data_IF_852156002712
#
_entry.id   IF_852156002712
#
_cell.length_a   1.000
_cell.length_b   1.000
_cell.length_c   1.000
_cell.angle_alpha   90.00
_cell.angle_beta   90.00
_cell.angle_gamma   90.00
#
_symmetry.space_group_name_H-M   'P 1'
#
loop_
_entity.id
_entity.type
_entity.pdbx_description
1 polymer ?
#
# COMPACT_ATOMS: atom_id res chain seq x y z
N UNK A 1 -1.30 28.64 -10.62
CA UNK A 1 -0.32 27.83 -9.93
C UNK A 1 -0.88 27.51 -8.46
N UNK A 2 -1.38 27.52 -7.78
CA UNK A 2 -1.83 26.87 -6.60
C UNK A 2 -3.50 26.24 -7.08
N UNK A 3 -4.14 26.31 -7.93
CA UNK A 3 -5.44 25.62 -8.00
C UNK A 3 -4.90 24.38 -8.68
N UNK A 4 -3.59 24.26 -9.23
CA UNK A 4 -3.26 23.01 -9.97
C UNK A 4 -2.45 21.93 -8.76
N UNK A 5 -1.95 22.90 -8.17
CA UNK A 5 -1.44 21.79 -6.85
C UNK A 5 -2.81 21.30 -5.81
N UNK A 6 -3.60 22.31 -5.82
CA UNK A 6 -4.60 21.35 -5.37
C UNK A 6 -5.05 20.31 -6.12
N UNK A 7 -5.57 20.47 -7.05
CA UNK A 7 -6.32 19.08 -8.13
C UNK A 7 -5.34 18.36 -7.89
N UNK A 8 -4.26 18.81 -7.93
CA UNK A 8 -2.84 17.62 -8.03
C UNK A 8 -2.84 16.76 -6.46
N UNK A 9 -2.86 17.56 -5.18
CA UNK A 9 -2.85 17.17 -3.90
C UNK A 9 -4.45 16.53 -3.60
N UNK A 10 -5.38 16.85 -4.43
CA UNK A 10 -6.97 16.58 -3.60
C UNK A 10 -6.71 14.66 -4.82
N UNK A 11 -6.68 14.60 -5.68
CA UNK A 11 -6.05 13.45 -6.47
C UNK A 11 -5.70 12.21 -5.87
N UNK A 12 -4.32 12.80 -5.61
CA UNK A 12 -3.56 12.03 -5.26
C UNK A 12 -4.04 11.20 -3.69
N UNK A 13 -4.49 12.54 -2.64
CA UNK A 13 -5.40 11.56 -1.66
C UNK A 13 -6.46 10.79 -1.67
N UNK A 14 -7.72 11.14 -2.33
CA UNK A 14 -8.84 10.37 -2.91
C UNK A 14 -8.27 8.75 -3.41
N UNK A 15 -7.82 8.59 -4.37
CA UNK A 15 -6.69 7.50 -4.47
C UNK A 15 -6.49 6.75 -3.45
N UNK A 16 -5.43 7.14 -2.77
CA UNK A 16 -4.76 6.65 -1.60
C UNK A 16 -6.09 6.68 -0.32
N UNK A 17 -7.28 7.08 -0.08
CA UNK A 17 -8.49 7.09 0.51
C UNK A 17 -9.23 5.90 0.06
N UNK A 18 -9.25 6.01 -1.10
CA UNK A 18 -9.98 4.81 -2.32
C UNK A 18 -9.74 3.35 -2.24
N UNK A 19 -8.49 3.09 -2.42
CA UNK A 19 -7.20 2.08 -1.79
C UNK A 19 -7.22 1.66 -0.57
N UNK A 20 -7.09 2.51 -0.08
CA UNK A 20 -7.41 1.94 2.02
C UNK A 20 -8.86 1.36 2.19
N UNK A 21 -9.78 1.63 1.77
CA UNK A 21 -11.21 1.70 1.86
C UNK A 21 -11.37 0.22 1.08
N UNK A 22 -11.05 0.21 0.44
CA UNK A 22 -10.91 -0.96 -0.66
C UNK A 22 -10.37 -2.19 -0.25
N UNK A 23 -9.18 -1.99 0.30
CA UNK A 23 -8.27 -3.43 0.73
C UNK A 23 -8.80 -3.57 2.63
N UNK A 24 -9.19 -2.66 3.05
CA UNK A 24 -10.11 -3.14 4.51
C UNK A 24 -11.26 -3.80 4.14
N UNK A 25 -12.34 -3.50 3.03
CA UNK A 25 -13.47 -4.47 2.66
C UNK A 25 -13.21 -5.95 2.25
N UNK A 26 -11.82 -6.27 1.50
CA UNK A 26 -10.88 -7.24 1.12
C UNK A 26 -11.01 -7.95 2.57
N UNK A 27 -10.16 -7.83 3.06
CA UNK A 27 -9.80 -8.12 4.49
C UNK A 27 -10.89 -8.35 5.69
N UNK A 28 -11.64 -7.38 5.75
CA UNK A 28 -13.19 -7.88 6.29
C UNK A 28 -14.18 -9.19 5.34
N UNK A 29 -14.00 -9.29 4.46
CA UNK A 29 -14.94 -10.02 3.91
C UNK A 29 -13.97 -11.68 3.57
N UNK A 30 -12.74 -11.57 3.50
CA UNK A 30 -11.87 -12.76 2.87
C UNK A 30 -10.76 -13.11 4.16
N UNK A 31 -10.97 -12.06 5.25
CA UNK A 31 -9.91 -12.15 6.33
C UNK A 31 -8.49 -12.10 5.99
N UNK A 32 -7.20 -12.35 6.88
CA UNK A 32 -5.53 -11.90 6.55
C UNK A 32 -5.26 -12.22 5.39
N UNK A 33 -5.44 -11.52 4.43
CA UNK A 33 -4.55 -12.05 2.98
C UNK A 33 -3.56 -10.94 3.13
N UNK A 34 -2.17 -11.08 3.14
CA UNK A 34 -1.02 -10.65 3.08
C UNK A 34 -0.77 -9.49 2.18
N UNK A 35 -0.65 -9.56 1.09
CA UNK A 35 -0.78 -7.87 0.26
C UNK A 35 -1.65 -6.94 1.01
N UNK A 36 -2.55 -7.08 1.43
CA UNK A 36 -3.67 -6.03 1.46
C UNK A 36 -3.79 -5.50 2.95
N UNK A 37 -2.99 -6.41 4.19
CA UNK A 37 -2.65 -6.22 5.26
C UNK A 37 -1.16 -5.27 5.18
N UNK A 38 -0.29 -5.33 4.55
CA UNK A 38 0.90 -4.72 4.16
C UNK A 38 0.39 -3.39 3.70
N UNK A 39 0.10 -3.51 2.85
CA UNK A 39 -0.50 -1.85 1.50
C UNK A 39 -0.99 -1.20 2.61
N UNK A 40 -2.06 -1.43 3.19
CA UNK A 40 -2.87 -0.70 4.21
C UNK A 40 -2.11 0.24 4.82
N UNK A 41 -1.03 -0.59 5.46
CA UNK A 41 -0.07 0.22 6.38
C UNK A 41 0.62 1.15 5.43
N UNK A 42 0.94 1.11 4.02
CA UNK A 42 1.66 2.36 3.33
C UNK A 42 0.70 2.93 2.86
N UNK A 43 -0.35 2.82 2.46
CA UNK A 43 -1.55 4.00 2.07
C UNK A 43 -2.01 4.89 3.46
N UNK A 44 -1.79 4.24 4.75
CA UNK A 44 -1.70 5.76 5.41
C UNK A 44 -0.86 6.11 5.77
N UNK A 45 0.66 5.86 5.49
CA UNK A 45 1.85 6.20 5.26
C UNK A 45 1.42 7.50 4.29
N UNK A 46 1.34 7.32 3.10
CA UNK A 46 1.20 7.69 1.90
C UNK A 46 -0.23 8.85 2.26
N UNK A 47 -0.99 8.68 3.22
CA UNK A 47 -2.21 9.78 3.09
C UNK A 47 -1.45 10.72 4.65
N UNK A 48 -0.40 9.79 5.40
CA UNK A 48 -0.18 10.98 6.14
C UNK A 48 1.09 12.03 5.66
N UNK A 49 1.78 11.60 4.79
CA UNK A 49 2.50 12.12 3.73
C UNK A 49 2.15 13.50 2.92
N UNK A 50 0.73 13.01 2.42
CA UNK A 50 0.02 14.31 1.67
C UNK A 50 -0.60 15.05 3.08
N UNK A 51 -1.02 14.84 3.62
CA UNK A 51 -1.18 15.33 4.42
C UNK A 51 -0.39 16.66 5.27
N UNK A 52 0.81 16.21 4.94
CA UNK A 52 1.50 17.35 5.30
C UNK A 52 1.42 17.89 4.43
N UNK A 53 1.55 18.02 2.94
CA UNK A 53 1.20 19.25 2.16
C UNK A 53 0.49 19.84 2.66
N UNK A 54 -0.85 19.16 2.46
CA UNK A 54 -2.15 20.19 2.85
C UNK A 54 -1.84 21.17 3.87
N UNK A 55 -0.96 20.59 4.79
CA UNK A 55 -1.29 21.53 6.14
C UNK A 55 0.01 22.55 5.50
N UNK A 56 0.85 22.40 5.17
CA UNK A 56 2.14 23.45 4.68
C UNK A 56 1.25 24.64 3.57
N UNK A 57 0.68 23.82 2.40
CA UNK A 57 0.36 24.65 1.65
C UNK A 57 -1.29 25.68 1.82
N UNK A 58 -1.52 25.60 3.08
CA UNK A 58 -3.06 25.66 3.88
C UNK A 58 -4.01 25.52 2.90
N UNK A 59 -3.83 23.94 2.23
CA UNK A 59 -4.98 23.75 1.52
C UNK A 59 -5.98 22.95 2.29
N UNK A 60 -7.39 22.93 2.57
CA UNK A 60 -8.36 22.07 3.01
C UNK A 60 -8.42 20.93 2.54
N UNK A 61 -7.86 19.57 3.69
CA UNK A 61 -8.36 18.53 3.62
C UNK A 61 -9.65 18.08 3.58
N UNK A 62 -9.89 17.05 2.26
CA UNK A 62 -10.82 16.47 1.46
C UNK A 62 -11.36 15.63 2.88
N UNK A 63 -12.81 15.36 2.95
CA UNK A 63 -13.42 14.80 4.19
C UNK A 63 -13.34 12.90 3.42
N UNK A 64 -12.94 12.12 4.02
CA UNK A 64 -12.72 10.67 3.44
C UNK A 64 -14.21 10.11 3.48
N UNK A 65 -14.84 9.70 2.35
CA UNK A 65 -15.90 8.98 1.85
C UNK A 65 -16.18 7.75 1.45
N UNK A 66 -15.35 7.43 1.22
CA UNK A 66 -14.95 6.08 0.26
C UNK A 66 -15.32 4.28 1.23
N UNK A 67 -15.89 4.52 2.37
CA UNK A 67 -16.05 3.44 3.28
C UNK A 67 -17.34 3.24 2.93
N UNK A 68 -17.85 3.74 2.29
CA UNK A 68 -19.71 3.50 1.44
C UNK A 68 -19.96 3.56 0.62
N UNK A 69 -18.50 3.70 -0.31
CA UNK A 69 -18.43 3.75 -1.81
C UNK A 69 -18.12 2.78 -2.36
N UNK A 70 -17.07 1.90 -1.70
CA UNK A 70 -15.91 1.12 -2.50
C UNK A 70 -17.02 0.15 -2.55
N UNK A 71 -17.01 -1.34 -3.39
CA UNK A 71 -17.76 -2.25 -4.14
C UNK A 71 -16.75 -3.62 -3.40
N UNK A 72 -17.63 -4.50 -3.40
CA UNK A 72 -17.54 -5.71 -2.52
C UNK A 72 -16.37 -6.85 -3.38
N UNK A 73 -15.30 -6.96 -3.39
CA UNK A 73 -15.35 -8.04 -4.86
C UNK A 73 -15.86 -9.51 -4.50
N UNK A 74 -16.00 -10.23 -5.42
CA UNK A 74 -16.38 -11.42 -5.55
C UNK A 74 -15.65 -12.60 -4.94
N UNK A 75 -14.26 -12.17 -5.49
CA UNK A 75 -13.35 -13.18 -4.99
C UNK A 75 -11.78 -12.98 -4.55
N UNK A 76 -11.08 -13.52 -3.94
CA UNK A 76 -9.68 -13.22 -3.58
C UNK A 76 -9.20 -12.93 -5.03
N UNK A 77 -9.33 -13.88 -6.29
CA UNK A 77 -8.67 -13.50 -7.36
C UNK A 77 -9.16 -12.28 -7.70
N UNK A 78 -10.04 -12.10 -8.24
CA UNK A 78 -10.73 -10.64 -8.61
C UNK A 78 -10.76 -9.27 -7.75
N UNK A 79 -10.28 -9.64 -6.39
CA UNK A 79 -9.54 -8.54 -5.67
C UNK A 79 -7.72 -7.90 -5.99
N UNK A 80 -7.29 -9.24 -5.96
CA UNK A 80 -6.10 -8.87 -6.55
C UNK A 80 -5.98 -8.85 -7.95
N UNK A 81 -6.54 -9.13 -8.95
CA UNK A 81 -6.54 -8.28 -10.28
C UNK A 81 -7.30 -6.99 -10.50
N UNK A 82 -8.35 -7.06 -9.56
CA UNK A 82 -8.78 -4.98 -9.15
C UNK A 82 -7.39 -4.46 -8.13
N UNK A 83 -6.55 -4.93 -7.86
CA UNK A 83 -5.37 -4.11 -7.17
C UNK A 83 -4.40 -3.92 -7.85
N UNK A 84 -4.17 -5.24 -9.03
CA UNK A 84 -3.59 -5.07 -10.43
C UNK A 84 -3.43 -3.65 -10.85
N UNK A 85 -4.70 -3.77 -11.24
CA UNK A 85 -5.32 -2.54 -12.33
C UNK A 85 -5.31 -1.24 -11.48
N UNK A 86 -5.71 -1.08 -10.37
CA UNK A 86 -5.41 -0.01 -9.24
C UNK A 86 -3.76 0.39 -9.22
N UNK A 87 -3.10 -0.36 -9.29
CA UNK A 87 -1.25 0.55 -9.65
C UNK A 87 -1.04 0.84 -10.69
N UNK A 88 -1.47 -0.01 -11.41
CA UNK A 88 -1.12 0.66 -12.97
C UNK A 88 -1.99 2.14 -12.91
N UNK A 89 -2.87 2.31 -13.17
CA UNK A 89 -3.91 3.55 -13.02
C UNK A 89 -3.04 4.49 -11.99
N UNK A 90 -2.64 4.41 -10.98
CA UNK A 90 -2.00 4.98 -9.68
C UNK A 90 -0.58 5.49 -10.35
N UNK A 91 0.51 4.44 -11.30
CA UNK A 91 1.23 4.54 -11.97
C UNK A 91 1.38 5.88 -12.41
N UNK A 92 0.15 5.56 -13.64
CA UNK A 92 -0.21 6.32 -14.61
C UNK A 92 -0.78 7.84 -14.41
N UNK A 93 -1.77 7.88 -13.32
CA UNK A 93 -2.23 9.35 -12.27
C UNK A 93 -1.03 10.03 -12.00
N UNK A 94 -0.41 9.24 -11.22
CA UNK A 94 1.36 10.31 -10.55
C UNK A 94 2.15 10.65 -11.76
N UNK A 95 2.33 10.05 -13.19
CA UNK A 95 3.23 10.40 -14.27
C UNK A 95 2.53 11.79 -14.34
N UNK A 96 0.86 12.24 -14.51
CA UNK A 96 0.64 13.13 -15.33
C UNK A 96 0.43 14.22 -14.00
N UNK A 97 0.58 13.98 -12.61
CA UNK A 97 0.39 15.05 -11.13
C UNK A 97 1.79 15.50 -11.30
N UNK A 98 2.73 14.71 -11.01
CA UNK A 98 4.19 15.09 -11.27
C UNK A 98 4.21 16.18 -12.41
N UNK A 99 4.01 16.23 -13.56
CA UNK A 99 4.43 16.97 -14.97
C UNK A 99 3.14 18.18 -14.33
N UNK A 100 1.88 18.21 -13.54
CA UNK A 100 1.15 19.28 -13.05
C UNK A 100 1.95 20.14 -12.14
N UNK A 101 2.71 19.60 -11.24
CA UNK A 101 3.55 20.19 -10.57
C UNK A 101 4.77 20.25 -9.98
N UNK A 102 5.31 20.40 -11.48
CA UNK A 102 6.98 20.41 -11.82
C UNK A 102 7.59 21.82 -10.56
N UNK A 103 6.68 22.43 -10.57
CA UNK A 103 7.30 24.13 -9.88
C UNK A 103 7.56 23.68 -8.19
N UNK A 104 6.68 22.78 -7.88
CA UNK A 104 6.68 22.16 -6.16
C UNK A 104 7.96 21.60 -5.60
N UNK A 105 9.33 21.48 -5.74
CA UNK A 105 10.07 20.24 -5.49
C UNK A 105 9.43 19.16 -4.36
N UNK A 106 9.28 19.74 -3.27
CA UNK A 106 8.92 19.20 -2.20
C UNK A 106 7.37 18.06 -2.40
N UNK A 107 7.04 18.85 -3.20
CA UNK A 107 5.51 17.76 -3.65
C UNK A 107 6.15 16.71 -4.59
N UNK A 108 6.98 17.19 -5.55
CA UNK A 108 7.68 16.52 -6.98
C UNK A 108 8.00 15.09 -5.79
N UNK A 109 9.26 15.35 -4.42
CA UNK A 109 9.39 14.26 -3.96
C UNK A 109 8.58 13.21 -3.12
N UNK A 110 7.45 14.01 -2.70
CA UNK A 110 6.23 12.78 -2.34
C UNK A 110 5.86 12.15 -3.64
N UNK A 111 4.96 12.61 -3.95
CA UNK A 111 4.67 11.83 -5.58
C UNK A 111 5.40 10.85 -5.71
N UNK A 112 6.66 11.24 -6.42
CA UNK A 112 7.92 10.44 -6.59
C UNK A 112 8.30 9.10 -5.83
N UNK A 113 8.03 9.21 -4.15
CA UNK A 113 8.42 8.46 -3.36
C UNK A 113 6.85 7.12 -3.16
N UNK A 114 5.89 7.98 -3.42
CA UNK A 114 4.29 7.24 -3.36
C UNK A 114 3.81 6.13 -4.48
N UNK A 115 4.46 6.77 -5.67
CA UNK A 115 4.50 6.27 -6.96
C UNK A 115 5.85 5.08 -7.27
N UNK A 116 6.79 5.33 -6.57
CA UNK A 116 8.13 4.29 -6.76
C UNK A 116 7.68 3.32 -5.50
N UNK A 117 6.67 3.35 -4.58
CA UNK A 117 5.97 2.31 -3.48
C UNK A 117 4.84 1.94 -4.17
N UNK A 118 4.14 1.78 -5.41
CA UNK A 118 2.98 1.50 -5.68
C UNK A 118 3.96 0.94 -6.82
N UNK A 119 4.63 1.25 -7.97
CA UNK A 119 5.12 0.50 -8.60
C UNK A 119 6.34 -0.30 -8.50
N UNK A 120 6.98 -0.23 -7.11
CA UNK A 120 8.29 -1.60 -6.91
C UNK A 120 7.73 -1.84 -5.87
N UNK A 121 6.65 -2.01 -5.14
CA UNK A 121 6.15 -2.96 -4.04
C UNK A 121 4.55 -3.37 -4.15
N UNK A 122 3.63 -2.77 -4.33
CA UNK A 122 2.73 -3.21 -4.47
C UNK A 122 1.87 -3.61 -5.45
N UNK A 123 2.29 -3.07 -7.18
CA UNK A 123 2.10 -3.67 -8.25
C UNK A 123 2.63 -5.56 -8.21
N UNK A 124 3.98 -5.20 -7.38
CA UNK A 124 4.59 -6.54 -7.31
C UNK A 124 3.76 -8.00 -6.82
N UNK A 125 3.58 -7.07 -5.35
CA UNK A 125 2.38 -8.17 -4.62
C UNK A 125 0.98 -8.44 -4.83
N UNK A 126 0.15 -7.38 -5.56
CA UNK A 126 -0.82 -7.84 -6.36
C UNK A 126 -0.41 -8.98 -7.86
N UNK A 127 0.61 -8.46 -8.48
CA UNK A 127 0.86 -9.87 -9.29
C UNK A 127 1.10 -10.84 -8.69
N UNK A 128 1.89 -11.40 -7.50
CA UNK A 128 1.61 -12.55 -6.62
C UNK A 128 0.76 -13.32 -6.23
N UNK A 129 0.26 -12.13 -5.70
CA UNK A 129 -1.78 -12.31 -5.05
C UNK A 129 -2.11 -13.02 -6.38
N UNK A 130 -2.46 -12.38 -7.69
CA UNK A 130 -2.80 -13.06 -8.69
C UNK A 130 -2.73 -14.60 -9.00
N UNK A 131 -1.12 -14.57 -9.18
CA UNK A 131 -0.37 -16.18 -9.25
C UNK A 131 -0.65 -17.29 -8.19
N UNK A 132 -0.35 -16.56 -6.83
CA UNK A 132 -1.01 -17.95 -5.45
C UNK A 132 -2.70 -18.15 -5.69
N UNK A 133 -3.39 -16.79 -6.65
CA UNK A 133 -5.01 -17.40 -5.87
C UNK A 133 -5.49 -18.05 -7.49
N UNK A 134 -4.54 -18.04 -8.50
CA UNK A 134 -4.96 -19.05 -9.47
C UNK A 134 -4.90 -20.85 -8.81
N UNK A 135 -3.94 -20.85 -8.09
CA UNK A 135 -3.39 -21.98 -8.06
C UNK A 135 -4.29 -22.96 -6.72
N UNK A 136 -4.49 -23.70 -7.01
CA UNK A 136 -5.51 -24.36 -5.49
C UNK A 136 -4.94 -25.12 -4.82
N UNK A 137 -3.33 -25.48 -4.84
CA UNK A 137 -2.72 -26.33 -4.25
C UNK A 137 -1.70 -25.73 -3.70
N UNK A 138 -1.94 -24.44 -2.90
CA UNK A 138 -0.96 -23.45 -2.50
C UNK A 138 -1.50 -22.81 -1.15
N UNK A 139 -1.49 -22.96 0.05
CA UNK A 139 -2.21 -23.07 1.58
C UNK A 139 -2.03 -21.51 1.81
N UNK A 140 -2.60 -20.85 1.59
CA UNK A 140 -2.71 -19.62 2.18
C UNK A 140 -2.28 -19.15 3.73
N UNK A 141 -0.89 -19.99 3.77
CA UNK A 141 -0.07 -19.63 5.04
C UNK A 141 0.58 -18.89 5.62
N UNK A 142 -0.65 -18.21 6.04
CA UNK A 142 -0.41 -17.05 7.36
C UNK A 142 0.49 -17.87 8.35
N UNK A 143 1.58 -17.90 8.36
CA UNK A 143 2.26 -18.75 9.70
C UNK A 143 3.67 -18.88 9.63
N UNK A 144 4.35 -17.53 9.52
CA UNK A 144 5.67 -17.73 10.02
C UNK A 144 5.90 -18.09 11.31
N UNK A 145 6.26 -19.73 11.37
CA UNK A 145 6.66 -20.11 12.50
C UNK A 145 8.37 -19.82 12.93
N UNK A 146 7.89 -19.26 14.65
CA UNK A 146 9.48 -18.53 14.76
C UNK A 146 10.21 -19.67 14.52
N UNK A 147 11.22 -19.88 14.42
CA UNK A 147 12.91 -20.49 14.29
C UNK A 147 13.09 -20.13 15.80
N UNK A 148 12.75 -20.68 17.22
CA UNK A 148 13.72 -20.91 17.88
C UNK A 148 15.27 -20.58 17.50
N UNK A 149 16.04 -20.09 17.38
CA UNK A 149 17.79 -20.51 17.81
C UNK A 149 17.83 -20.43 18.93
N UNK A 150 17.96 -21.71 19.58
CA UNK A 150 18.35 -21.90 21.02
C UNK A 150 19.89 -21.93 20.67
N UNK A 151 20.81 -20.90 20.99
CA UNK A 151 22.24 -20.67 21.52
C UNK A 151 22.76 -21.70 22.17
N UNK A 152 23.17 -22.53 22.04
CA UNK A 152 24.52 -23.27 22.84
C UNK A 152 25.41 -22.65 23.47
N UNK A 153 25.13 -22.23 24.24
CA UNK A 153 26.30 -21.40 25.27
C UNK A 153 27.11 -22.61 25.86
N UNK A 154 28.62 -22.27 25.12
CA UNK A 154 29.78 -23.21 26.06
C UNK A 154 30.23 -22.74 27.08
N UNK A 155 30.34 -23.84 28.01
CA UNK A 155 30.45 -23.92 29.20
C UNK A 155 31.56 -24.46 29.59
N UNK A 156 33.41 -23.77 29.66
CA UNK A 156 34.38 -23.89 30.51
C UNK A 156 34.50 -25.37 31.26
N UNK A 157 35.49 -26.21 30.74
CA UNK A 157 36.93 -26.22 32.16
C UNK A 157 36.37 -27.66 33.09
N UNK A 158 37.35 -28.78 32.66
CA UNK A 158 38.40 -29.45 33.72
C UNK A 158 37.52 -30.41 34.27
N UNK A 159 38.72 -31.56 33.87
CA UNK A 159 38.99 -32.78 35.33
C UNK A 159 37.98 -33.97 34.74
N UNK A 160 37.79 -35.08 34.37
CA UNK A 160 37.82 -36.41 34.78
C UNK A 160 38.47 -37.50 34.81
N UNK A 161 39.24 -38.31 35.59
CA UNK A 161 39.76 -39.28 35.23
C UNK A 161 40.98 -39.70 34.51
#
# INVERSE_FOLDING_TARGET
MLEKLKQALEEALDDEYKARATYQLVLQKFGEIRPFVNIIQSEERHIQALFSLFQKYQIPIPIDTWKDRVEMPDSVLSACEAGVQAEIENGEMYERLLAMTEEYPDVQRVFLNLQRASQQNHLRAFQRCVQQSRDPEFPIRGRRGRRQHRGGRGCRRQHCC
#
